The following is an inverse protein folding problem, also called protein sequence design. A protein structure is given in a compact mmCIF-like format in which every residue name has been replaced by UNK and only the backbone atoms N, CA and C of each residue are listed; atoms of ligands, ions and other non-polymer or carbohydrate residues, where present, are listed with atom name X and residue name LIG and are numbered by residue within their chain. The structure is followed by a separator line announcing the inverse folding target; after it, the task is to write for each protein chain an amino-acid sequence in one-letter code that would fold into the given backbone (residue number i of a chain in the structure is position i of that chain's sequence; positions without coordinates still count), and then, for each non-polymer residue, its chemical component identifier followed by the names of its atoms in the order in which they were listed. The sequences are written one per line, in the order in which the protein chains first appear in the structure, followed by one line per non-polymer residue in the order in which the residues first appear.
data_IF_750849118982
#
_entry.id   IF_750849118982
#
_cell.length_a   1.000
_cell.length_b   1.000
_cell.length_c   1.000
_cell.angle_alpha   90.00
_cell.angle_beta   90.00
_cell.angle_gamma   90.00
#
_symmetry.space_group_name_H-M   'P 1'
#
loop_
_entity.id
_entity.type
_entity.pdbx_description
1 polymer ?
#
# COMPACT_ATOMS: atom_id res chain seq x y z
N UNK A 1 -30.77 -57.17 -10.88
CA UNK A 1 -32.12 -57.52 -10.17
C UNK A 1 -31.20 -57.28 -8.79
N UNK A 2 -31.18 -56.83 -7.71
CA UNK A 2 -33.06 -55.90 -7.75
C UNK A 2 -32.76 -55.77 -6.08
N UNK A 3 -32.55 -54.52 -5.63
CA UNK A 3 -33.13 -54.11 -4.30
C UNK A 3 -32.28 -54.67 -3.25
N UNK A 4 -31.88 -53.78 -2.61
CA UNK A 4 -32.36 -53.06 -1.39
C UNK A 4 -32.59 -53.37 -0.17
N UNK A 5 -32.05 -53.56 0.82
CA UNK A 5 -31.95 -52.92 1.83
C UNK A 5 -31.02 -52.69 3.21
N UNK A 6 -30.64 -51.52 4.14
CA UNK A 6 -29.69 -51.48 4.45
C UNK A 6 -29.09 -50.19 4.10
N UNK A 7 -29.09 -49.31 3.98
CA UNK A 7 -29.97 -47.92 5.03
C UNK A 7 -28.93 -48.27 6.98
N UNK A 8 -28.77 -46.89 6.95
CA UNK A 8 -28.46 -46.08 8.30
C UNK A 8 -27.76 -46.82 9.33
N UNK A 9 -26.58 -46.42 9.31
CA UNK A 9 -25.78 -45.70 10.63
C UNK A 9 -24.82 -44.78 10.33
N UNK A 10 -24.49 -43.52 9.72
CA UNK A 10 -23.39 -42.20 9.74
C UNK A 10 -24.25 -41.61 9.74
N UNK A 11 -24.97 -40.89 10.62
CA UNK A 11 -25.31 -39.48 10.73
C UNK A 11 -25.09 -39.56 12.56
N UNK A 12 -23.57 -38.80 12.80
CA UNK A 12 -23.12 -37.76 13.60
C UNK A 12 -22.32 -37.32 13.19
N UNK A 13 -22.19 -36.13 12.91
CA UNK A 13 -21.46 -35.21 13.58
C UNK A 13 -21.47 -33.92 12.59
N UNK A 14 -22.77 -33.34 13.85
CA UNK A 14 -22.79 -32.17 13.01
C UNK A 14 -21.95 -31.01 13.59
N UNK A 15 -21.72 -29.93 12.96
CA UNK A 15 -21.54 -28.82 13.82
C UNK A 15 -19.77 -28.67 14.41
N UNK A 16 -18.99 -28.16 13.32
CA UNK A 16 -18.17 -26.74 13.72
C UNK A 16 -19.03 -25.41 13.39
N UNK A 17 -19.85 -25.37 14.09
CA UNK A 17 -20.20 -23.49 14.19
C UNK A 17 -18.75 -22.93 15.47
N UNK A 18 -17.90 -22.95 15.00
CA UNK A 18 -16.47 -21.76 15.03
C UNK A 18 -17.75 -20.23 15.17
N UNK A 19 -18.23 -19.72 15.99
CA UNK A 19 -18.55 -18.42 16.50
C UNK A 19 -17.17 -17.56 16.19
N UNK A 20 -17.42 -16.31 15.31
CA UNK A 20 -16.97 -15.39 16.34
C UNK A 20 -15.04 -14.86 15.26
N UNK A 21 -14.81 -13.55 14.18
CA UNK A 21 -14.39 -13.31 13.94
C UNK A 21 -15.01 -12.11 12.65
N UNK A 22 -16.40 -11.86 13.08
CA UNK A 22 -16.67 -10.64 12.15
C UNK A 22 -15.88 -9.76 12.45
N UNK A 23 -14.71 -9.42 12.15
CA UNK A 23 -13.90 -8.10 12.09
C UNK A 23 -14.55 -7.60 10.66
N UNK A 24 -15.53 -6.64 10.90
CA UNK A 24 -15.62 -5.68 9.92
C UNK A 24 -14.57 -4.90 10.20
N UNK A 25 -13.91 -4.95 8.96
CA UNK A 25 -13.03 -4.33 8.44
C UNK A 25 -13.44 -2.51 7.96
N UNK A 26 -14.25 -1.62 8.81
CA UNK A 26 -14.22 -0.19 8.02
C UNK A 26 -13.01 -0.36 6.78
N UNK A 27 -12.76 -0.39 6.05
CA UNK A 27 -12.13 -0.43 4.93
C UNK A 27 -12.79 0.78 4.26
N UNK A 28 -13.89 1.43 4.69
CA UNK A 28 -14.11 2.73 3.86
C UNK A 28 -12.88 3.37 4.02
N UNK A 29 -12.20 3.63 3.18
CA UNK A 29 -11.52 4.83 2.43
C UNK A 29 -12.36 5.04 1.30
N UNK A 30 -13.76 4.97 1.22
CA UNK A 30 -14.39 6.19 0.40
C UNK A 30 -14.09 7.58 1.08
N UNK A 31 -13.03 7.85 0.61
CA UNK A 31 -12.18 8.98 0.39
C UNK A 31 -11.74 9.27 -1.34
N UNK A 32 -13.21 9.15 -2.09
CA UNK A 32 -13.06 10.67 -3.12
C UNK A 32 -12.66 10.46 -4.34
N UNK A 33 -12.05 9.65 -5.42
CA UNK A 33 -13.94 10.35 -6.32
C UNK A 33 -13.43 11.45 -6.66
N UNK A 34 -12.42 12.26 -6.45
CA UNK A 34 -12.52 13.71 -6.27
C UNK A 34 -11.04 13.69 -7.46
N UNK A 35 -11.30 14.24 -8.77
CA UNK A 35 -9.90 14.05 -9.37
C UNK A 35 -8.82 14.98 -8.22
N UNK A 36 -7.81 14.73 -7.44
CA UNK A 36 -7.21 15.53 -6.25
C UNK A 36 -5.79 15.92 -7.54
N UNK A 37 -6.00 17.05 -8.24
CA UNK A 37 -4.94 17.67 -8.55
C UNK A 37 -3.81 17.54 -7.78
N UNK A 38 -2.97 16.52 -7.81
CA UNK A 38 -2.03 16.24 -7.46
C UNK A 38 -0.19 17.11 -6.93
N UNK A 39 -0.94 18.10 -8.38
CA UNK A 39 0.04 19.05 -8.46
C UNK A 39 -0.03 20.09 -7.64
N UNK A 40 -1.09 20.28 -6.94
CA UNK A 40 -1.44 21.40 -6.38
C UNK A 40 -1.70 20.93 -4.65
N UNK A 41 -0.98 20.05 -4.42
CA UNK A 41 -0.69 19.69 -3.51
C UNK A 41 0.48 20.76 -2.34
N UNK A 42 0.02 20.79 -1.06
CA UNK A 42 1.55 20.61 -0.51
C UNK A 42 2.84 20.42 -0.57
N UNK A 43 3.83 20.92 -0.41
CA UNK A 43 5.34 20.35 -0.43
C UNK A 43 5.45 19.89 0.97
N UNK A 44 5.83 18.27 0.76
CA UNK A 44 6.51 17.37 2.16
C UNK A 44 7.78 18.30 2.40
N UNK A 45 7.84 17.84 3.51
CA UNK A 45 9.28 17.98 4.25
C UNK A 45 10.43 17.01 4.24
N UNK A 46 11.25 17.01 3.46
CA UNK A 46 12.32 15.85 3.47
C UNK A 46 13.10 16.13 4.13
N UNK A 47 13.94 14.86 4.98
CA UNK A 47 15.09 15.57 6.02
C UNK A 47 16.01 15.00 5.10
N UNK A 48 17.52 15.53 5.70
CA UNK A 48 18.49 15.02 5.13
C UNK A 48 18.84 13.46 4.63
N UNK A 49 18.66 12.47 5.81
CA UNK A 49 19.09 11.35 5.91
C UNK A 49 17.98 10.74 5.03
N UNK A 50 16.59 10.98 4.78
CA UNK A 50 15.55 10.79 4.36
C UNK A 50 14.67 9.92 5.52
N UNK A 51 13.27 9.60 4.56
CA UNK A 51 12.17 9.28 5.18
C UNK A 51 11.24 8.27 4.41
N UNK A 52 10.79 7.48 4.87
CA UNK A 52 9.47 6.75 4.15
C UNK A 52 8.32 7.38 4.71
N UNK A 53 7.44 7.30 3.28
CA UNK A 53 6.19 7.57 3.34
C UNK A 53 5.15 6.36 3.16
N UNK A 54 4.53 6.17 4.41
CA UNK A 54 3.43 5.03 4.44
C UNK A 54 1.66 6.03 4.85
N UNK A 55 1.28 6.03 3.47
CA UNK A 55 0.81 5.84 2.34
C UNK A 55 2.15 6.88 1.22
N UNK A 56 2.35 6.06 0.25
CA UNK A 56 3.19 6.71 -0.35
C UNK A 56 2.60 8.28 -0.69
N UNK A 57 3.61 9.18 -1.05
CA UNK A 57 3.30 10.57 -1.39
C UNK A 57 3.52 10.91 -3.06
N UNK A 58 2.47 11.90 -3.53
CA UNK A 58 2.46 12.30 -5.13
C UNK A 58 4.42 12.75 -5.46
N UNK A 59 4.75 12.27 -6.30
CA UNK A 59 6.33 13.23 -6.92
C UNK A 59 6.35 14.47 -6.43
N UNK A 60 4.67 15.15 -7.35
CA UNK A 60 4.90 16.73 -7.43
C UNK A 60 5.35 17.34 -5.66
N UNK A 61 4.55 16.53 -4.92
CA UNK A 61 4.70 17.38 -3.90
C UNK A 61 6.28 16.89 -2.87
N UNK A 62 7.28 16.02 -3.46
CA UNK A 62 8.32 16.18 -2.83
C UNK A 62 9.50 17.75 -2.68
N UNK A 63 10.30 18.19 -2.40
CA UNK A 63 10.74 19.62 -2.73
C UNK A 63 11.83 18.96 -3.65
N UNK A 64 11.95 19.84 -4.85
CA UNK A 64 13.59 19.77 -5.75
C UNK A 64 14.23 19.53 -5.32
N UNK A 65 15.49 18.76 -5.84
CA UNK A 65 16.69 18.29 -5.75
C UNK A 65 16.71 17.17 -4.69
N UNK A 66 15.91 16.54 -4.03
CA UNK A 66 15.57 15.73 -3.19
C UNK A 66 15.91 13.78 -4.60
N UNK A 67 16.64 13.04 -3.78
CA UNK A 67 16.46 11.79 -4.38
C UNK A 67 15.44 10.97 -3.88
N UNK A 68 14.55 10.51 -4.98
CA UNK A 68 13.06 10.16 -4.58
C UNK A 68 13.40 8.44 -4.85
N UNK A 69 12.52 7.91 -4.51
CA UNK A 69 11.57 6.39 -5.16
C UNK A 69 10.62 6.46 -5.97
N UNK A 70 10.78 7.51 -7.22
CA UNK A 70 9.82 6.63 -8.16
C UNK A 70 9.41 5.53 -8.67
N UNK A 71 8.06 5.29 -7.91
CA UNK A 71 7.21 4.31 -8.19
C UNK A 71 5.97 4.48 -9.15
N UNK A 72 6.11 4.80 -10.47
CA UNK A 72 5.16 5.99 -11.53
C UNK A 72 4.41 7.05 -10.60
N UNK A 73 4.97 8.25 -10.33
CA UNK A 73 4.46 8.96 -10.05
C UNK A 73 4.25 9.43 -8.51
N UNK A 74 4.11 8.18 -7.90
CA UNK A 74 4.51 8.17 -6.43
C UNK A 74 5.58 7.54 -5.90
N UNK A 75 5.71 8.28 -4.74
CA UNK A 75 7.15 7.72 -3.77
C UNK A 75 6.66 7.64 -2.12
N UNK A 76 7.73 6.42 -1.77
CA UNK A 76 7.29 6.30 -0.71
C UNK A 76 8.55 6.02 -0.10
N UNK A 77 9.85 6.78 -0.59
CA UNK A 77 11.12 7.32 0.24
C UNK A 77 11.60 8.38 -0.82
N UNK A 78 12.21 9.42 0.15
CA UNK A 78 12.64 10.72 -0.15
C UNK A 78 13.82 11.02 0.95
N UNK A 79 15.08 11.74 0.12
CA UNK A 79 15.94 11.82 0.65
C UNK A 79 16.52 13.60 -0.05
N UNK A 80 17.21 13.98 0.89
CA UNK A 80 17.87 15.52 -0.30
C UNK A 80 19.88 14.58 0.05
N UNK A 81 20.04 13.72 0.30
CA UNK A 81 21.28 13.27 0.20
C UNK A 81 20.76 11.39 -0.06
N UNK A 82 22.17 11.43 -1.30
CA UNK A 82 21.92 10.45 -2.53
C UNK A 82 22.00 8.90 -1.41
N UNK A 83 23.06 9.31 -0.95
CA UNK A 83 23.60 8.05 -0.05
C UNK A 83 24.30 6.98 -1.10
N UNK A 84 23.68 5.95 -0.61
CA UNK A 84 24.35 4.96 -2.08
C UNK A 84 23.54 4.62 -3.68
N UNK A 85 22.41 6.19 -3.69
CA UNK A 85 21.52 5.99 -4.22
C UNK A 85 20.25 5.09 -4.74
N UNK A 86 20.21 3.69 -3.35
CA UNK A 86 19.42 2.87 -3.66
C UNK A 86 18.35 3.09 -2.22
N UNK A 87 16.94 2.85 -2.77
CA UNK A 87 15.94 2.55 -1.75
C UNK A 87 15.89 2.01 -0.85
N UNK A 88 15.97 2.35 0.59
CA UNK A 88 16.31 1.08 1.91
C UNK A 88 14.89 0.54 1.78
N UNK A 89 13.94 0.85 1.35
CA UNK A 89 12.59 0.05 1.72
C UNK A 89 12.60 -1.16 0.68
N UNK A 90 12.44 -0.82 -0.78
CA UNK A 90 12.11 -1.67 -2.32
C UNK A 90 13.51 -1.89 -3.06
N UNK A 91 14.33 -1.45 -2.48
CA UNK A 91 16.00 -1.69 -3.17
C UNK A 91 15.90 -0.90 -4.92
N UNK A 92 15.37 -0.57 -5.15
CA UNK A 92 15.31 0.25 -6.35
C UNK A 92 15.94 1.39 -6.32
N UNK A 93 16.32 2.15 -7.24
CA UNK A 93 17.47 3.19 -7.70
C UNK A 93 16.97 4.39 -7.31
N UNK A 94 17.23 5.36 -6.87
CA UNK A 94 16.50 6.13 -6.39
C UNK A 94 17.04 7.59 -7.68
N UNK A 95 16.08 8.13 -8.03
CA UNK A 95 15.72 9.34 -9.37
C UNK A 95 16.11 10.89 -8.81
N UNK A 96 16.87 11.72 -9.12
CA UNK A 96 16.42 12.99 -8.48
C UNK A 96 15.77 13.80 -9.24
N UNK A 97 14.53 14.56 -8.16
CA UNK A 97 13.77 15.37 -8.72
C UNK A 97 14.21 16.53 -9.06
N UNK A 98 14.47 16.77 -10.45
CA UNK A 98 14.40 18.11 -10.85
C UNK A 98 13.71 19.34 -10.63
N UNK A 99 14.43 19.98 -10.63
CA UNK A 99 13.42 21.89 -10.33
C UNK A 99 12.76 22.00 -11.90
N UNK A 100 11.46 22.41 -11.56
CA UNK A 100 10.42 22.51 -12.38
C UNK A 100 10.70 24.05 -12.92
N UNK A 101 11.11 24.07 -13.83
CA UNK A 101 11.31 25.64 -14.60
C UNK A 101 10.67 26.36 -15.20
#
# INVERSE_FOLDING_TARGET
MKNLTILLLLVLSTAFALSGCKKDAPADNAGLGAEVDLDQLPKVEVPKEGIEFDPSVAVAQLPDGVWMCDMSKLSHYAAHDKKDGVCPVCHMQLVQKKATE
#
